data_IF_455916870425
#
_entry.id   IF_455916870425
#
_cell.length_a   1.000
_cell.length_b   1.000
_cell.length_c   1.000
_cell.angle_alpha   90.00
_cell.angle_beta   90.00
_cell.angle_gamma   90.00
#
_symmetry.space_group_name_H-M   'P 1'
#
loop_
_entity.id
_entity.type
_entity.pdbx_description
1 polymer ?
#
# COMPACT_ATOMS: atom_id res chain seq x y z
N UNK A 1 -2.40 -29.13 -6.78
CA UNK A 1 -2.83 -28.25 -5.44
C UNK A 1 -2.34 -26.61 -5.66
N UNK A 2 -1.30 -26.36 -5.91
CA UNK A 2 -1.22 -24.70 -5.86
C UNK A 2 -1.92 -24.61 -7.38
N UNK A 3 -1.66 -25.15 -8.35
CA UNK A 3 -2.50 -24.35 -9.57
C UNK A 3 -4.06 -24.45 -9.42
N UNK A 4 -4.56 -25.10 -8.62
CA UNK A 4 -5.83 -25.41 -8.31
C UNK A 4 -6.60 -23.45 -7.64
N UNK A 5 -5.59 -23.60 -6.03
CA UNK A 5 -5.57 -22.67 -5.56
C UNK A 5 -5.54 -21.50 -6.44
N UNK A 6 -4.28 -21.38 -7.15
CA UNK A 6 -3.91 -20.20 -7.99
C UNK A 6 -5.15 -19.52 -8.87
N UNK A 7 -5.78 -20.78 -9.31
CA UNK A 7 -6.92 -20.26 -10.73
C UNK A 7 -8.23 -20.01 -9.67
N UNK A 8 -8.61 -20.15 -8.58
CA UNK A 8 -9.45 -19.97 -7.79
C UNK A 8 -8.88 -18.60 -7.04
N UNK A 9 -8.17 -18.01 -6.53
CA UNK A 9 -7.63 -16.72 -6.08
C UNK A 9 -7.68 -16.00 -7.46
N UNK A 10 -6.99 -16.28 -8.18
CA UNK A 10 -7.11 -15.59 -9.64
C UNK A 10 -8.36 -14.77 -9.82
N UNK A 11 -9.76 -15.67 -9.62
CA UNK A 11 -10.97 -15.49 -9.80
C UNK A 11 -11.73 -14.36 -8.98
N UNK A 12 -11.36 -15.09 -7.61
CA UNK A 12 -12.01 -14.52 -6.40
C UNK A 12 -11.48 -13.36 -5.45
N UNK A 13 -10.39 -13.21 -5.51
CA UNK A 13 -9.32 -12.17 -5.00
C UNK A 13 -9.85 -10.60 -5.23
N UNK A 14 -10.36 -10.05 -4.40
CA UNK A 14 -10.59 -8.86 -4.20
C UNK A 14 -9.85 -7.94 -3.65
N UNK A 15 -8.93 -6.53 -3.69
CA UNK A 15 -8.17 -5.82 -3.29
C UNK A 15 -8.47 -4.25 -2.98
N UNK A 16 -9.22 -3.82 -2.36
CA UNK A 16 -9.69 -2.72 -1.94
C UNK A 16 -8.03 -1.37 -2.32
N UNK A 17 -8.05 -0.56 -2.57
CA UNK A 17 -7.07 0.31 -2.76
C UNK A 17 -7.50 1.98 -1.95
N UNK A 18 -6.77 2.21 -1.15
CA UNK A 18 -7.16 3.35 -0.36
C UNK A 18 -6.92 4.45 -1.09
N UNK A 19 -8.57 5.71 -0.97
CA UNK A 19 -8.59 6.29 -2.52
C UNK A 19 -7.72 7.51 -1.75
N UNK A 20 -6.89 8.35 -2.30
CA UNK A 20 -6.49 9.46 -2.68
C UNK A 20 -7.04 10.78 -3.24
N UNK A 21 -6.74 11.97 -3.33
CA UNK A 21 -6.70 13.03 -3.73
C UNK A 21 -5.42 13.39 -4.65
N UNK A 22 -5.59 13.95 -5.70
CA UNK A 22 -4.37 14.33 -6.52
C UNK A 22 -4.18 16.16 -6.03
N UNK A 23 -4.64 16.58 -5.11
CA UNK A 23 -5.16 17.62 -3.92
C UNK A 23 -3.96 17.67 -2.74
N UNK A 24 -4.03 16.49 -2.53
CA UNK A 24 -3.61 16.17 -1.31
C UNK A 24 -1.74 16.58 -0.79
N UNK A 25 -1.26 17.03 0.00
CA UNK A 25 0.13 17.67 -0.11
C UNK A 25 1.34 16.42 -0.26
N UNK A 26 1.03 15.07 -0.11
CA UNK A 26 1.43 14.02 -0.22
C UNK A 26 1.18 13.67 -1.43
N UNK A 27 0.44 14.14 -2.53
CA UNK A 27 0.33 13.32 -3.69
C UNK A 27 1.29 12.26 -4.88
N UNK A 28 2.69 13.23 -4.58
CA UNK A 28 3.52 12.12 -5.17
C UNK A 28 4.21 10.62 -3.93
N UNK A 29 3.15 10.92 -2.73
CA UNK A 29 3.69 9.69 -2.31
C UNK A 29 2.82 8.52 -2.60
N UNK A 30 1.86 8.86 -2.67
CA UNK A 30 0.24 8.07 -3.19
C UNK A 30 0.48 7.55 -4.86
N UNK A 31 0.73 8.39 -5.68
CA UNK A 31 0.29 8.03 -6.71
C UNK A 31 1.77 7.80 -7.37
N UNK A 32 1.70 6.97 -8.54
CA UNK A 32 2.74 6.81 -9.50
C UNK A 32 3.36 8.17 -9.89
N UNK A 33 4.82 8.39 -9.71
CA UNK A 33 5.34 9.54 -10.60
C UNK A 33 5.40 8.96 -12.04
N UNK A 34 4.49 10.17 -13.05
CA UNK A 34 4.62 9.83 -13.76
C UNK A 34 5.93 10.58 -14.96
N UNK A 35 7.01 10.56 -14.48
CA UNK A 35 8.21 11.18 -14.70
C UNK A 35 9.23 10.40 -15.39
N UNK A 36 8.95 9.14 -15.62
CA UNK A 36 9.58 7.87 -15.59
C UNK A 36 9.28 6.43 -15.89
N UNK A 37 10.03 5.45 -16.41
CA UNK A 37 10.30 4.34 -16.21
C UNK A 37 10.48 4.13 -14.85
N UNK A 38 9.77 3.09 -13.96
CA UNK A 38 10.30 2.37 -12.35
C UNK A 38 11.89 2.07 -12.72
N UNK A 39 12.70 2.96 -11.79
CA UNK A 39 14.24 2.52 -12.28
C UNK A 39 14.74 2.63 -10.49
N UNK A 40 15.92 1.68 -10.39
CA UNK A 40 16.75 1.56 -9.46
C UNK A 40 16.27 0.74 -8.39
N UNK A 41 16.91 0.54 -7.13
CA UNK A 41 16.60 0.07 -5.97
C UNK A 41 14.87 0.25 -5.51
N UNK A 42 14.10 0.46 -6.45
CA UNK A 42 12.81 0.60 -5.57
C UNK A 42 12.11 0.34 -6.87
N UNK A 43 12.95 -0.03 -7.92
CA UNK A 43 11.68 -0.50 -9.48
C UNK A 43 10.50 -1.48 -8.75
N UNK A 44 10.73 -2.51 -8.44
CA UNK A 44 10.02 -3.62 -7.90
C UNK A 44 8.48 -3.28 -7.29
N UNK A 45 8.64 -2.17 -6.24
CA UNK A 45 7.69 -1.45 -5.17
C UNK A 45 6.90 -0.79 -6.30
N UNK A 46 7.41 0.03 -7.73
CA UNK A 46 7.18 0.67 -7.88
C UNK A 46 6.04 -0.38 -9.23
N UNK A 47 6.45 -0.53 -9.77
CA UNK A 47 6.31 -1.96 -11.16
C UNK A 47 4.73 -2.59 -10.57
N UNK A 48 4.59 -3.30 -8.84
CA UNK A 48 3.70 -3.54 -7.78
C UNK A 48 2.50 -2.55 -7.74
N UNK A 49 2.90 -1.71 -7.77
CA UNK A 49 1.67 -0.71 -7.45
C UNK A 49 1.55 -0.84 -9.08
N UNK A 50 1.84 -0.27 -10.02
CA UNK A 50 1.14 -0.10 -11.50
C UNK A 50 0.39 -1.26 -11.97
N UNK A 51 0.86 -2.31 -11.68
CA UNK A 51 0.48 -3.74 -11.98
C UNK A 51 -0.84 -4.25 -11.55
N UNK A 52 -0.94 -3.86 -9.97
CA UNK A 52 -1.82 -3.47 -9.41
C UNK A 52 -3.22 -2.64 -9.53
N UNK A 53 -2.54 -1.45 -10.01
CA UNK A 53 -3.52 -0.35 -9.87
C UNK A 53 -4.57 -0.89 -11.46
N UNK A 54 -3.51 -1.90 -12.46
CA UNK A 54 -4.44 -1.71 -13.72
C UNK A 54 -4.67 -3.15 -13.67
N UNK A 55 -4.65 -3.99 -12.66
CA UNK A 55 -5.21 -5.59 -12.60
C UNK A 55 -6.69 -5.82 -12.27
N UNK A 56 -7.09 -6.63 -12.92
CA UNK A 56 -8.71 -7.16 -12.38
C UNK A 56 -9.43 -7.55 -10.97
N UNK A 57 -7.73 -7.23 -10.11
CA UNK A 57 -8.40 -7.84 -8.35
C UNK A 57 -8.56 -6.33 -7.89
N UNK A 58 -8.61 -5.56 -8.43
CA UNK A 58 -8.85 -4.22 -7.50
C UNK A 58 -10.44 -4.40 -7.58
N UNK A 59 -10.75 -3.44 -6.52
CA UNK A 59 -12.31 -3.65 -6.29
C UNK A 59 -12.93 -2.27 -6.02
N UNK A 60 -14.01 -1.24 -5.95
CA UNK A 60 -14.15 -0.18 -5.72
C UNK A 60 -15.19 -0.61 -4.38
N UNK A 61 -15.43 -1.26 -4.11
CA UNK A 61 -16.58 -2.04 -2.90
C UNK A 61 -15.25 -2.30 -2.23
N UNK A 62 -15.50 -1.91 -0.69
CA UNK A 62 -14.42 -2.28 0.31
C UNK A 62 -14.76 -4.00 0.99
N UNK A 63 -16.86 -3.60 0.81
CA UNK A 63 -17.46 -4.42 0.97
C UNK A 63 -17.08 -6.04 1.03
N UNK A 64 -16.45 -6.24 -0.73
CA UNK A 64 -16.04 -6.88 -1.31
C UNK A 64 -14.96 -7.68 -0.91
N UNK A 65 -13.95 -6.81 -0.58
CA UNK A 65 -12.40 -7.03 -0.27
C UNK A 65 -12.15 -8.07 0.39
N UNK A 66 -10.85 -8.85 0.05
CA UNK A 66 -9.80 -9.83 0.91
C UNK A 66 -9.21 -8.90 1.07
N UNK A 67 -8.94 -7.95 1.03
CA UNK A 67 -7.33 -7.22 1.52
C UNK A 67 -7.20 -6.24 1.01
N UNK A 68 -6.22 -5.40 1.99
CA UNK A 68 -6.48 -3.91 1.69
C UNK A 68 -4.99 -3.07 1.60
N UNK A 69 -4.87 -2.23 0.44
CA UNK A 69 -3.60 -2.03 -0.03
C UNK A 69 -3.69 -0.70 0.33
N UNK A 70 -2.47 -0.54 0.91
CA UNK A 70 -2.27 1.30 1.23
C UNK A 70 -1.35 2.00 0.22
N UNK A 71 -1.92 2.66 -0.48
CA UNK A 71 -0.54 2.99 -1.96
C UNK A 71 0.18 4.27 -1.58
N UNK A 72 0.76 4.06 -0.47
CA UNK A 72 1.90 4.97 0.10
C UNK A 72 3.31 3.97 -0.49
N UNK A 73 4.22 5.15 -1.57
CA UNK A 73 6.09 4.91 -1.54
C UNK A 73 6.85 5.09 -0.72
N UNK A 74 7.15 4.13 -0.55
CA UNK A 74 8.38 4.36 0.70
C UNK A 74 9.70 4.76 -0.41
N UNK A 75 9.81 4.41 -0.79
CA UNK A 75 11.69 5.40 -2.21
C UNK A 75 10.21 6.74 -2.29
N UNK A 76 9.07 6.92 -2.53
CA UNK A 76 8.91 8.41 -2.73
C UNK A 76 8.64 8.86 -1.29
N UNK A 77 8.74 8.61 0.11
CA UNK A 77 8.69 9.49 1.05
C UNK A 77 10.47 9.66 1.32
N UNK A 78 11.07 8.64 0.85
CA UNK A 78 12.33 9.08 1.46
C UNK A 78 13.10 10.06 0.41
N UNK A 79 12.44 10.68 -0.68
CA UNK A 79 13.08 11.77 -1.65
C UNK A 79 11.92 13.40 -1.61
N UNK A 80 10.91 13.07 -0.90
CA UNK A 80 10.44 14.50 -0.09
C UNK A 80 11.48 14.83 0.63
N UNK A 81 11.47 16.32 1.03
CA UNK A 81 12.21 16.74 1.75
C UNK A 81 11.11 17.38 2.83
N UNK A 82 10.02 16.90 3.03
CA UNK A 82 9.45 16.61 4.58
C UNK A 82 9.42 15.99 4.93
N UNK A 83 9.27 14.50 4.38
CA UNK A 83 9.55 13.58 4.93
C UNK A 83 10.90 13.06 5.47
N UNK A 84 11.91 12.93 4.43
CA UNK A 84 13.29 12.52 4.69
C UNK A 84 12.96 10.88 5.11
N UNK A 85 14.29 10.30 4.99
CA UNK A 85 14.07 9.01 6.15
C UNK A 85 13.77 9.08 7.03
N UNK A 86 14.02 10.07 7.89
CA UNK A 86 13.98 9.78 9.68
C UNK A 86 12.30 9.93 9.99
N UNK A 87 11.67 10.76 8.76
CA UNK A 87 9.83 11.13 9.03
C UNK A 87 9.36 9.88 8.88
N UNK A 88 9.72 8.91 8.28
CA UNK A 88 8.76 7.77 7.68
C UNK A 88 7.98 6.89 8.37
N UNK A 89 8.85 6.36 9.35
CA UNK A 89 8.38 6.11 10.25
C UNK A 89 6.77 7.03 11.16
N UNK A 90 7.16 8.08 11.27
CA UNK A 90 5.89 9.15 12.50
C UNK A 90 4.96 9.07 10.72
N UNK A 91 5.10 9.90 9.46
CA UNK A 91 4.21 9.87 8.46
C UNK A 91 3.44 8.37 8.19
N UNK A 92 3.56 7.30 8.47
CA UNK A 92 3.37 5.87 8.33
C UNK A 92 2.15 5.68 9.50
N UNK A 93 2.72 6.17 11.22
CA UNK A 93 2.17 6.44 11.78
C UNK A 93 0.93 7.21 11.88
N UNK A 94 1.14 7.90 11.41
CA UNK A 94 0.15 9.82 11.07
C UNK A 94 -1.01 8.92 10.19
N UNK A 95 -0.53 8.52 9.07
CA UNK A 95 -0.75 8.07 8.13
C UNK A 95 -2.21 6.73 8.16
N UNK A 96 -1.48 5.59 9.54
CA UNK A 96 -2.71 4.52 10.28
C UNK A 96 -3.41 4.97 10.91
N UNK A 97 -3.21 5.87 11.56
CA UNK A 97 -4.25 6.57 12.81
C UNK A 97 -5.37 7.36 11.93
N UNK A 98 -5.13 7.99 11.16
CA UNK A 98 -5.90 8.66 9.60
C UNK A 98 -6.98 7.65 9.47
N UNK A 99 -6.11 6.75 9.02
CA UNK A 99 -7.29 5.70 7.43
C UNK A 99 -8.03 4.94 9.17
N UNK A 100 -7.75 4.49 10.39
CA UNK A 100 -8.22 3.53 11.29
C UNK A 100 -9.11 4.51 11.72
N UNK A 101 -9.55 5.60 11.92
CA UNK A 101 -10.53 6.65 12.27
C UNK A 101 -11.65 6.99 11.10
N UNK A 102 -10.85 7.15 9.80
CA UNK A 102 -11.82 7.74 8.82
C UNK A 102 -12.51 6.44 7.78
N UNK A 103 -11.89 5.29 8.20
CA UNK A 103 -12.62 3.92 7.36
C UNK A 103 -13.15 3.12 8.54
N UNK A 104 -14.02 2.57 8.66
CA UNK A 104 -14.55 1.21 9.50
C UNK A 104 -13.98 0.45 9.03
N UNK A 105 -13.91 -0.54 7.98
CA UNK A 105 -13.52 -1.66 7.53
C UNK A 105 -11.99 -1.69 7.73
N UNK A 106 -11.30 -0.72 8.14
CA UNK A 106 -9.89 -0.62 9.14
C UNK A 106 -9.73 -1.98 11.01
N UNK A 107 -11.58 -1.88 10.74
CA UNK A 107 -11.44 -2.38 12.61
C UNK A 107 -11.68 -3.94 12.06
N UNK A 108 -12.37 -4.31 11.14
CA UNK A 108 -12.95 -5.67 11.14
C UNK A 108 -11.63 -6.84 10.98
N UNK A 109 -10.44 -6.60 11.32
CA UNK A 109 -9.37 -7.35 11.41
C UNK A 109 -8.49 -6.87 12.36
N UNK A 110 -8.92 -5.41 12.57
CA UNK A 110 -7.72 -4.95 13.13
C UNK A 110 -6.46 -4.82 12.61
N UNK A 111 -6.48 -4.58 11.40
CA UNK A 111 -5.35 -4.02 9.78
C UNK A 111 -5.04 -5.53 9.33
N UNK A 112 -5.31 -6.39 10.25
CA UNK A 112 -4.07 -7.39 9.80
C UNK A 112 -4.77 -7.80 7.98
N UNK A 113 -5.67 -7.61 7.60
CA UNK A 113 -5.77 -7.96 6.12
C UNK A 113 -5.08 -6.43 4.80
N UNK A 114 -4.48 -5.54 6.05
CA UNK A 114 -3.64 -4.43 5.05
C UNK A 114 -2.22 -4.89 4.97
N UNK A 115 -1.93 -4.27 3.83
CA UNK A 115 -0.74 -4.17 3.23
C UNK A 115 -0.29 -3.33 2.38
N UNK A 116 0.90 -2.66 2.25
CA UNK A 116 1.58 -2.05 1.36
C UNK A 116 2.89 -2.60 0.78
N UNK A 117 3.26 -1.98 -0.16
CA UNK A 117 4.95 -2.59 -1.08
C UNK A 117 5.97 -1.65 -0.78
N UNK A 118 6.76 -2.33 -0.44
CA UNK A 118 8.09 -1.95 -0.06
C UNK A 118 9.19 -2.68 -0.61
N UNK A 119 10.26 -2.09 -1.21
CA UNK A 119 11.53 -2.61 -1.03
C UNK A 119 12.69 -2.76 0.28
N UNK A 120 12.80 -3.73 0.69
CA UNK A 120 14.02 -3.46 1.87
C UNK A 120 15.36 -3.24 0.96
N UNK A 121 15.99 -2.17 1.20
CA UNK A 121 17.58 -1.84 1.35
C UNK A 121 17.63 -2.25 2.27
N UNK A 122 18.39 -3.42 2.77
CA UNK A 122 19.47 -3.82 3.98
C UNK A 122 18.80 -3.18 5.24
N UNK A 123 17.73 -3.25 5.76
CA UNK A 123 17.12 -2.43 6.87
C UNK A 123 15.85 -3.21 7.31
N UNK A 124 16.18 -4.00 8.88
CA UNK A 124 15.42 -4.76 8.71
C UNK A 124 14.06 -4.31 9.47
N UNK A 125 12.99 -3.95 8.42
CA UNK A 125 11.40 -3.38 8.73
C UNK A 125 11.18 -4.67 7.93
N UNK A 126 10.70 -5.77 9.16
CA UNK A 126 9.91 -6.94 8.81
C UNK A 126 8.69 -6.15 8.23
N UNK A 127 8.42 -6.51 7.16
CA UNK A 127 7.07 -6.39 6.77
C UNK A 127 5.93 -6.58 7.34
N UNK A 128 5.59 -6.46 8.73
CA UNK A 128 4.50 -7.04 8.96
C UNK A 128 3.03 -7.06 9.15
N UNK A 129 2.36 -8.03 9.20
CA UNK A 129 1.06 -7.65 9.10
C UNK A 129 1.08 -7.27 10.70
N UNK A 130 0.18 -5.91 10.46
CA UNK A 130 0.27 -5.29 11.70
C UNK A 130 -0.46 -5.84 13.02
N UNK A 131 0.31 -5.73 14.24
CA UNK A 131 -0.26 -6.16 15.34
C UNK A 131 -1.39 -5.38 15.79
N UNK A 132 -2.73 -5.55 15.15
CA UNK A 132 -4.25 -5.64 15.99
C UNK A 132 -4.34 -4.49 17.67
N UNK A 133 -3.15 -3.55 17.44
CA UNK A 133 -3.50 -2.59 18.65
C UNK A 133 -2.93 -1.23 17.86
N UNK A 134 -3.18 -0.39 17.49
CA UNK A 134 -3.12 0.94 17.45
C UNK A 134 -3.53 2.02 18.75
#
# INVERSE_FOLDING_TARGET
MFLENYKEMNKTMKIYIYPHTKTDPFANVFFPNNDGLPGGNYASESYFKIALSLSHFVTQDPSEADLFFLPFSIACMRHDKRIGVDGIKDFIKDYLFSISRKYPFWNRTGGADHFYACEPPMLRISCLLFPSKV
#
